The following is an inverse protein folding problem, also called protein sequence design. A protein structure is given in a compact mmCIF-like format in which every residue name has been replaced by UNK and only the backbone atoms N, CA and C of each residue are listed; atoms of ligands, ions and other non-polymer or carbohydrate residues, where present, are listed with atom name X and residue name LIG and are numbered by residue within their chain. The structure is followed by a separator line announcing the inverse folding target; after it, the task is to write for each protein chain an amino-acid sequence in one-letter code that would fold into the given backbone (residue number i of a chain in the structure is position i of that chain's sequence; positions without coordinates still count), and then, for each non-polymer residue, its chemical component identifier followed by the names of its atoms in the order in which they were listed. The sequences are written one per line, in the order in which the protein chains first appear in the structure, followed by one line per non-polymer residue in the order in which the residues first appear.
data_IF_893912868867
#
_entry.id   IF_893912868867
#
_cell.length_a   1.000
_cell.length_b   1.000
_cell.length_c   1.000
_cell.angle_alpha   90.00
_cell.angle_beta   90.00
_cell.angle_gamma   90.00
#
_symmetry.space_group_name_H-M   'P 1'
#
loop_
_entity.id
_entity.type
_entity.pdbx_description
1 polymer ?
#
# COMPACT_ATOMS: atom_id res chain seq x y z
N UNK A 1 -1.01 -12.26 33.52
CA UNK A 1 -1.50 -12.84 32.73
C UNK A 1 -0.95 -13.31 31.65
N UNK A 2 0.40 -12.39 30.70
CA UNK A 2 0.57 -13.02 29.52
C UNK A 2 1.84 -14.34 29.62
N UNK A 3 2.66 -14.26 30.49
CA UNK A 3 3.76 -15.78 30.52
C UNK A 3 2.64 -17.05 30.20
N UNK A 4 1.80 -17.12 30.72
CA UNK A 4 0.86 -18.49 31.02
C UNK A 4 -0.23 -18.72 29.41
N UNK A 5 -0.72 -17.48 28.81
CA UNK A 5 -1.10 -17.54 27.56
C UNK A 5 -0.81 -18.98 26.81
N UNK A 6 0.44 -18.69 25.94
CA UNK A 6 0.95 -19.53 25.29
C UNK A 6 0.68 -21.13 25.53
N UNK A 7 0.88 -21.42 26.80
CA UNK A 7 0.92 -22.63 27.13
C UNK A 7 -0.59 -23.55 26.98
N UNK A 8 -1.57 -22.62 27.20
CA UNK A 8 -2.97 -22.54 27.46
C UNK A 8 -3.56 -23.03 25.89
N UNK A 9 -2.63 -22.54 24.87
CA UNK A 9 -3.35 -22.53 23.31
C UNK A 9 -2.68 -23.84 22.99
N UNK A 10 -1.62 -24.19 23.22
CA UNK A 10 -1.14 -25.23 22.28
C UNK A 10 -1.56 -26.71 22.56
N UNK A 11 -2.74 -27.08 23.88
CA UNK A 11 -3.35 -28.07 23.76
C UNK A 11 -4.63 -27.99 22.75
N UNK A 12 -5.03 -26.61 22.85
CA UNK A 12 -5.98 -26.16 21.97
C UNK A 12 -6.07 -26.54 20.62
N UNK A 13 -4.26 -25.88 19.90
CA UNK A 13 -4.55 -26.23 18.82
C UNK A 13 -3.76 -27.67 18.12
N UNK A 14 -3.45 -28.71 19.11
CA UNK A 14 -3.46 -30.16 18.74
C UNK A 14 -5.04 -30.60 18.64
N UNK A 15 -5.91 -30.61 19.85
CA UNK A 15 -6.57 -31.17 19.77
C UNK A 15 -8.10 -30.60 19.69
N UNK A 16 -8.32 -29.55 20.04
CA UNK A 16 -9.68 -28.67 19.65
C UNK A 16 -9.75 -28.97 18.01
N UNK A 17 -11.37 -28.55 18.30
CA UNK A 17 -11.71 -28.76 16.80
C UNK A 17 -11.81 -27.33 16.19
N UNK A 18 -12.22 -27.31 14.78
CA UNK A 18 -11.94 -26.16 14.23
C UNK A 18 -11.96 -25.00 14.63
N UNK A 19 -13.18 -24.46 14.78
CA UNK A 19 -13.58 -23.02 15.42
C UNK A 19 -12.82 -22.80 16.54
N UNK A 20 -12.10 -23.56 17.44
CA UNK A 20 -11.11 -23.48 18.57
C UNK A 20 -9.56 -23.17 18.19
N UNK A 21 -9.83 -23.71 17.00
CA UNK A 21 -7.87 -23.52 16.71
C UNK A 21 -8.33 -22.15 15.87
N UNK A 22 -8.90 -22.20 15.54
CA UNK A 22 -9.29 -20.50 14.84
C UNK A 22 -8.71 -19.36 15.74
N UNK A 23 -9.77 -19.51 16.70
CA UNK A 23 -9.59 -18.63 17.48
C UNK A 23 -7.86 -18.63 18.42
N UNK A 24 -7.91 -19.92 18.72
CA UNK A 24 -6.60 -20.09 19.44
C UNK A 24 -5.13 -19.39 18.70
N UNK A 25 -5.27 -19.58 17.62
CA UNK A 25 -4.37 -19.18 16.41
C UNK A 25 -4.43 -17.70 15.91
N UNK A 26 -5.51 -16.88 16.74
CA UNK A 26 -5.89 -15.72 16.51
C UNK A 26 -5.20 -14.83 17.32
N UNK A 27 -5.54 -15.16 18.88
CA UNK A 27 -4.49 -15.13 20.25
C UNK A 27 -3.32 -15.33 20.05
N UNK A 28 -3.02 -16.68 19.75
CA UNK A 28 -1.22 -16.14 19.04
C UNK A 28 -0.58 -15.92 18.49
N UNK A 29 -1.31 -15.20 17.15
CA UNK A 29 -0.56 -14.24 16.36
C UNK A 29 -1.04 -13.38 17.09
N UNK A 30 -1.75 -12.52 18.00
CA UNK A 30 -2.02 -11.33 19.01
C UNK A 30 -0.83 -11.29 19.76
N UNK A 31 -0.37 -12.73 20.19
CA UNK A 31 0.77 -12.75 21.01
C UNK A 31 1.97 -12.89 20.16
N UNK A 32 2.11 -12.60 19.29
CA UNK A 32 3.54 -13.24 18.79
C UNK A 32 3.90 -11.88 18.20
N UNK A 33 3.43 -10.64 18.33
CA UNK A 33 3.73 -8.83 18.75
C UNK A 33 4.54 -8.66 20.01
N UNK A 34 4.29 -9.43 20.74
CA UNK A 34 4.48 -9.35 22.42
C UNK A 34 6.38 -10.02 21.96
N UNK A 35 7.33 -8.99 22.56
CA UNK A 35 8.88 -9.86 22.28
C UNK A 35 8.80 -11.02 23.58
N UNK A 36 8.63 -11.04 24.45
CA UNK A 36 8.31 -12.47 25.83
C UNK A 36 7.16 -13.31 25.06
N UNK A 37 6.44 -13.08 24.28
CA UNK A 37 5.89 -14.03 23.85
C UNK A 37 6.37 -14.90 22.39
N UNK A 38 7.24 -13.91 21.75
CA UNK A 38 8.05 -14.32 20.44
C UNK A 38 8.99 -15.50 21.33
N UNK A 39 9.53 -14.84 22.26
CA UNK A 39 10.79 -16.39 22.93
C UNK A 39 10.28 -17.64 22.92
N UNK A 40 9.11 -17.09 23.61
CA UNK A 40 8.17 -18.58 24.38
C UNK A 40 7.96 -19.43 23.11
N UNK A 41 7.38 -18.76 22.11
CA UNK A 41 6.84 -19.10 21.06
C UNK A 41 7.97 -20.14 20.31
N UNK A 42 9.18 -19.45 19.89
CA UNK A 42 10.16 -20.20 19.19
C UNK A 42 10.86 -20.92 19.81
N UNK A 43 10.80 -21.37 21.53
CA UNK A 43 11.67 -22.34 21.98
C UNK A 43 10.84 -23.50 22.26
N UNK A 44 9.70 -23.47 22.26
CA UNK A 44 8.70 -24.43 22.38
C UNK A 44 8.59 -24.92 20.73
N UNK A 45 9.58 -26.26 20.29
CA UNK A 45 9.52 -26.81 19.34
C UNK A 45 9.00 -27.29 18.94
N UNK A 46 8.29 -27.94 19.40
CA UNK A 46 6.20 -28.70 18.99
C UNK A 46 5.62 -27.70 18.61
N UNK A 47 5.53 -26.72 19.58
CA UNK A 47 4.64 -25.82 18.95
C UNK A 47 4.51 -25.25 17.55
N UNK A 48 6.33 -24.57 17.05
CA UNK A 48 7.12 -24.76 16.28
C UNK A 48 6.67 -25.49 14.96
N UNK A 49 6.29 -26.86 14.75
CA UNK A 49 6.10 -27.83 13.94
C UNK A 49 4.48 -27.75 14.17
N UNK A 50 3.52 -27.82 14.92
CA UNK A 50 2.36 -27.46 14.92
C UNK A 50 2.04 -26.03 14.43
N UNK A 51 2.43 -25.26 14.50
CA UNK A 51 2.14 -24.12 13.78
C UNK A 51 2.35 -24.21 11.54
N UNK A 52 3.61 -24.97 12.16
CA UNK A 52 4.51 -25.11 11.00
C UNK A 52 3.14 -26.68 9.70
N UNK A 53 2.53 -26.73 10.21
CA UNK A 53 1.10 -27.80 10.18
C UNK A 53 0.28 -27.31 9.95
N UNK A 54 -0.33 -26.71 10.49
CA UNK A 54 -1.58 -25.72 10.38
C UNK A 54 -1.41 -25.10 9.61
N UNK A 55 -0.26 -24.22 8.66
CA UNK A 55 -0.31 -23.19 8.11
C UNK A 55 -0.53 -23.38 6.32
N UNK A 56 -0.29 -25.23 6.16
CA UNK A 56 -1.13 -25.76 5.10
C UNK A 56 -2.56 -26.88 5.70
N UNK A 57 -2.79 -26.22 6.51
CA UNK A 57 -4.52 -26.71 6.80
C UNK A 57 -5.80 -26.80 5.65
N UNK A 58 -6.01 -27.74 5.24
CA UNK A 58 -7.39 -27.38 4.45
C UNK A 58 -8.77 -26.18 4.78
N UNK A 59 -8.76 -26.04 6.05
CA UNK A 59 -9.60 -24.58 6.67
C UNK A 59 -8.51 -23.71 6.49
N UNK A 60 -9.23 -22.72 5.29
CA UNK A 60 -8.34 -21.32 5.31
C UNK A 60 -8.01 -20.35 6.01
N UNK A 61 -9.12 -20.15 7.04
CA UNK A 61 -8.57 -19.51 8.49
C UNK A 61 -7.90 -20.02 8.86
N UNK A 62 -7.58 -21.32 9.68
CA UNK A 62 -6.84 -21.74 10.48
C UNK A 62 -5.20 -21.78 9.87
N UNK A 63 -5.09 -21.76 8.42
CA UNK A 63 -4.56 -22.13 7.37
C UNK A 63 -3.64 -20.24 7.39
N UNK A 64 -4.52 -19.24 6.88
CA UNK A 64 -4.58 -18.20 7.47
C UNK A 64 -3.28 -17.60 8.95
N UNK A 65 -4.22 -18.00 9.95
CA UNK A 65 -4.27 -17.21 11.46
C UNK A 65 -2.82 -17.76 11.19
N UNK A 66 -2.68 -19.25 11.31
CA UNK A 66 -1.29 -19.80 11.67
C UNK A 66 0.18 -19.29 10.86
N UNK A 67 -0.44 -19.35 9.33
CA UNK A 67 0.77 -18.74 8.83
C UNK A 67 1.01 -16.83 9.27
N UNK A 68 0.18 -16.07 9.28
CA UNK A 68 0.21 -14.51 10.13
C UNK A 68 1.27 -14.99 11.31
N UNK A 69 0.84 -15.70 12.15
CA UNK A 69 1.67 -16.24 14.02
C UNK A 69 3.52 -16.40 13.45
N UNK A 70 3.25 -17.04 12.58
CA UNK A 70 4.57 -17.59 11.92
C UNK A 70 5.61 -16.19 11.05
N UNK A 71 4.64 -15.63 10.35
CA UNK A 71 5.33 -14.52 9.40
C UNK A 71 5.79 -13.51 10.32
N UNK A 72 4.73 -12.86 11.97
CA UNK A 72 5.37 -11.91 12.78
C UNK A 72 6.68 -12.32 13.37
N UNK A 73 6.90 -14.13 13.58
CA UNK A 73 7.81 -14.38 14.67
C UNK A 73 9.24 -14.65 13.62
N UNK A 74 8.80 -14.60 12.04
CA UNK A 74 9.80 -14.00 11.29
C UNK A 74 10.60 -12.78 10.81
N UNK A 75 9.89 -12.06 11.34
CA UNK A 75 9.86 -10.14 10.99
C UNK A 75 11.49 -10.17 10.65
N UNK A 76 11.75 -10.69 11.44
CA UNK A 76 13.16 -10.04 11.55
C UNK A 76 14.26 -10.13 10.59
N UNK A 77 14.04 -11.77 10.49
CA UNK A 77 14.70 -12.29 9.27
C UNK A 77 14.10 -11.85 7.54
N UNK A 78 12.85 -11.45 7.58
CA UNK A 78 12.02 -11.12 6.77
C UNK A 78 13.18 -9.25 6.33
N UNK A 79 12.65 -8.42 7.34
CA UNK A 79 13.65 -7.04 7.29
C UNK A 79 15.08 -7.48 6.40
N UNK A 80 15.99 -8.34 7.12
CA UNK A 80 17.08 -8.65 6.79
C UNK A 80 16.73 -8.82 5.32
N UNK A 81 16.33 -9.66 4.63
CA UNK A 81 15.61 -10.01 3.47
C UNK A 81 15.31 -8.72 2.53
N UNK A 82 14.67 -8.15 3.02
CA UNK A 82 13.76 -7.00 2.45
C UNK A 82 14.92 -5.88 1.98
N UNK A 83 15.68 -5.47 3.06
CA UNK A 83 16.48 -4.91 2.63
C UNK A 83 17.88 -4.61 1.83
N UNK A 84 17.96 -5.78 1.06
CA UNK A 84 18.82 -6.92 0.31
C UNK A 84 18.26 -6.34 -1.41
N UNK A 85 17.04 -5.93 -1.37
CA UNK A 85 16.08 -5.82 -2.70
C UNK A 85 16.47 -4.04 -2.92
N UNK A 86 16.56 -3.90 -4.50
CA UNK A 86 16.50 -2.96 -4.71
C UNK A 86 15.67 -1.85 -4.41
N UNK A 87 15.45 -0.85 -4.18
CA UNK A 87 14.29 0.50 -3.67
C UNK A 87 13.95 0.51 -4.96
N UNK A 88 11.96 -0.04 -4.62
CA UNK A 88 11.27 0.23 -6.13
C UNK A 88 11.39 2.27 -6.53
N UNK A 89 11.82 2.48 -7.01
CA UNK A 89 11.73 3.82 -7.73
C UNK A 89 9.82 4.34 -8.19
N UNK A 90 9.35 3.36 -8.68
CA UNK A 90 8.26 3.32 -9.43
C UNK A 90 7.11 2.61 -8.32
N UNK A 91 6.97 2.86 -6.86
CA UNK A 91 6.20 1.72 -6.26
C UNK A 91 4.90 2.42 -6.43
N UNK A 92 3.45 1.29 -5.87
CA UNK A 92 2.34 1.86 -5.39
C UNK A 92 1.99 2.57 -4.06
N UNK A 93 0.93 3.37 -4.13
CA UNK A 93 0.68 3.95 -2.59
C UNK A 93 -0.37 2.44 -1.88
N UNK A 94 -0.04 2.07 -0.99
CA UNK A 94 -1.00 0.70 -0.86
C UNK A 94 -2.02 1.67 0.12
N UNK A 95 -3.11 0.87 0.42
CA UNK A 95 -3.82 1.28 1.00
C UNK A 95 -4.45 -0.23 1.86
N UNK A 96 -4.18 0.21 3.37
CA UNK A 96 -3.82 -0.42 4.88
C UNK A 96 -4.85 -0.56 4.98
N UNK A 97 -6.00 -1.29 5.19
CA UNK A 97 -7.32 -0.90 6.05
C UNK A 97 -8.38 -2.37 6.25
N UNK A 98 -9.13 -2.10 7.40
CA UNK A 98 -10.34 -3.00 7.37
C UNK A 98 -11.65 -2.66 6.58
N UNK A 99 -11.70 -4.34 6.24
CA UNK A 99 -12.94 -4.19 5.24
C UNK A 99 -14.06 -3.45 5.44
N UNK A 100 -14.62 -3.17 6.93
CA UNK A 100 -15.73 -2.59 7.13
C UNK A 100 -15.89 -1.27 6.74
N UNK A 101 -14.49 -0.48 5.99
CA UNK A 101 -14.61 0.41 5.69
C UNK A 101 -14.48 0.32 3.93
N UNK A 102 -14.51 -0.69 3.24
CA UNK A 102 -14.14 -0.87 2.40
C UNK A 102 -14.97 0.30 0.98
N UNK A 103 -16.45 0.56 1.03
CA UNK A 103 -17.22 1.18 0.14
C UNK A 103 -16.15 2.60 -0.10
N UNK A 104 -15.87 3.42 1.08
CA UNK A 104 -15.11 4.72 1.25
C UNK A 104 -13.48 4.44 1.03
N UNK A 105 -13.03 3.55 1.03
CA UNK A 105 -11.81 3.20 0.62
C UNK A 105 -11.52 2.88 -1.18
N UNK A 106 -13.06 1.94 -1.70
CA UNK A 106 -12.88 2.34 -3.21
C UNK A 106 -13.37 3.35 -3.77
N UNK A 107 -13.65 4.21 -3.18
CA UNK A 107 -14.33 5.67 -3.48
C UNK A 107 -12.86 6.56 -3.31
N UNK A 108 -11.73 6.61 -2.56
CA UNK A 108 -10.68 7.07 -2.52
C UNK A 108 -9.71 6.96 -3.36
N UNK A 109 -9.84 5.41 -3.50
CA UNK A 109 -8.78 3.95 -4.77
C UNK A 109 -8.99 5.06 -6.20
N UNK A 110 -10.24 4.45 -6.31
CA UNK A 110 -10.74 5.49 -7.65
C UNK A 110 -10.43 7.03 -7.94
N UNK A 111 -10.66 7.74 -7.28
CA UNK A 111 -9.95 8.98 -6.99
C UNK A 111 -8.73 9.48 -7.36
N UNK A 112 -7.86 8.32 -6.62
CA UNK A 112 -6.50 8.58 -6.67
C UNK A 112 -6.04 8.07 -7.60
N UNK A 113 -6.95 7.34 -8.57
CA UNK A 113 -6.32 6.40 -9.82
C UNK A 113 -6.78 7.93 -10.76
N UNK A 114 -7.59 8.50 -10.93
CA UNK A 114 -8.69 8.98 -11.56
C UNK A 114 -6.73 10.32 -11.70
N UNK A 115 -6.13 10.74 -10.57
CA UNK A 115 -5.16 11.28 -9.95
C UNK A 115 -3.54 10.55 -10.67
N UNK A 116 -4.07 9.82 -11.23
CA UNK A 116 -3.00 9.49 -11.83
C UNK A 116 -1.80 8.32 -10.70
N UNK A 117 -2.34 8.00 -9.41
CA UNK A 117 -1.89 7.26 -8.64
C UNK A 117 -2.13 5.56 -8.77
N UNK A 118 -0.38 4.91 -8.82
CA UNK A 118 -0.79 3.61 -9.09
C UNK A 118 -0.94 2.92 -7.74
N UNK A 119 -2.53 2.48 -7.25
CA UNK A 119 -3.26 2.14 -6.20
C UNK A 119 -3.15 0.64 -6.07
N UNK A 120 -2.75 0.09 -5.00
CA UNK A 120 -2.79 -1.35 -4.75
C UNK A 120 -3.74 -1.17 -3.48
N UNK A 121 -4.86 -1.93 -3.30
CA UNK A 121 -5.68 -2.28 -2.20
C UNK A 121 -6.03 -3.69 -2.03
N UNK A 122 -6.38 -4.87 -0.98
CA UNK A 122 -6.69 -5.95 -1.42
C UNK A 122 -8.68 -6.14 -1.13
N UNK A 123 -9.61 -6.07 -2.50
CA UNK A 123 -10.47 -5.85 -2.36
C UNK A 123 -11.12 -6.91 -2.35
N UNK A 124 -10.93 -7.98 -2.84
CA UNK A 124 -12.03 -9.49 -2.93
C UNK A 124 -11.72 -10.13 -1.91
N UNK A 125 -10.91 -9.96 -0.93
CA UNK A 125 -11.00 -10.76 0.62
C UNK A 125 -10.73 -12.01 0.06
N UNK A 126 -9.19 -11.99 -0.59
CA UNK A 126 -9.03 -13.63 -0.98
C UNK A 126 -8.35 -13.80 0.48
N UNK A 127 -9.14 -14.30 1.40
CA UNK A 127 -9.31 -15.74 2.11
C UNK A 127 -7.72 -16.65 1.92
N UNK A 128 -6.61 -15.73 1.35
CA UNK A 128 -5.73 -16.80 0.73
C UNK A 128 -4.85 -15.33 -0.25
N UNK A 129 -5.17 -14.19 -0.04
CA UNK A 129 -3.72 -12.84 -0.68
C UNK A 129 -2.74 -13.70 0.71
N UNK A 130 -1.82 -14.38 0.40
CA UNK A 130 -0.93 -14.89 0.80
C UNK A 130 0.00 -14.16 1.61
N UNK A 131 0.51 -14.01 2.46
CA UNK A 131 1.03 -13.18 3.33
C UNK A 131 2.23 -13.09 1.96
N UNK A 132 2.54 -13.47 1.33
CA UNK A 132 3.56 -13.16 0.20
C UNK A 132 2.92 -12.36 -0.42
N UNK A 133 1.46 -12.02 -0.89
CA UNK A 133 1.07 -11.10 -1.61
C UNK A 133 0.86 -9.39 -0.39
N UNK A 134 0.79 -9.88 0.88
CA UNK A 134 0.79 -8.76 1.60
C UNK A 134 2.28 -8.26 1.50
N UNK A 135 3.16 -8.84 1.88
CA UNK A 135 4.68 -8.30 1.43
C UNK A 135 4.79 -8.29 0.97
N UNK A 136 4.54 -8.36 -0.68
CA UNK A 136 4.81 -7.62 -1.94
C UNK A 136 4.40 -6.09 -1.82
N UNK A 137 3.25 -6.45 -1.34
CA UNK A 137 2.40 -4.61 -1.64
C UNK A 137 3.08 -3.95 -0.75
N UNK A 138 3.55 -4.32 0.84
CA UNK A 138 3.96 -3.37 1.54
C UNK A 138 5.72 -3.09 1.12
N UNK A 139 6.53 -4.51 0.47
CA UNK A 139 7.78 -4.19 0.00
C UNK A 139 7.76 -3.04 -1.63
N UNK A 140 6.18 -3.39 -2.37
CA UNK A 140 6.35 -2.67 -3.57
C UNK A 140 6.13 -1.33 -3.17
N UNK A 141 5.64 -0.92 -2.11
CA UNK A 141 5.05 0.24 -1.71
C UNK A 141 5.79 1.59 -1.48
N UNK A 142 5.25 3.00 -2.13
CA UNK A 142 5.93 3.93 -2.24
C UNK A 142 5.52 4.82 -1.07
N UNK A 143 4.12 4.39 -0.49
CA UNK A 143 3.67 5.14 0.46
C UNK A 143 2.73 4.02 0.64
N UNK A 144 2.17 3.81 2.57
CA UNK A 144 1.08 3.27 3.13
C UNK A 144 0.52 4.27 3.47
N UNK A 145 -1.32 3.95 3.01
CA UNK A 145 -2.28 4.80 3.90
C UNK A 145 -2.95 4.18 4.97
N UNK A 146 -2.75 4.30 6.15
CA UNK A 146 -3.14 3.40 6.93
C UNK A 146 -4.55 4.01 7.50
N UNK A 147 -5.20 2.88 7.10
CA UNK A 147 -6.95 3.45 7.29
C UNK A 147 -7.31 3.09 9.28
N UNK A 148 -7.32 4.27 9.50
CA UNK A 148 -7.52 3.84 11.18
C UNK A 148 -8.90 3.78 11.75
N UNK A 149 -9.42 2.53 12.28
CA UNK A 149 -10.68 2.62 12.85
C UNK A 149 -10.10 1.60 14.20
N UNK A 150 -11.16 1.75 15.01
CA UNK A 150 -11.17 0.51 16.05
C UNK A 150 -11.05 -0.74 15.68
N UNK A 151 -11.98 -1.32 13.98
CA UNK A 151 -11.56 -2.58 14.09
C UNK A 151 -10.22 -2.99 12.97
N UNK A 152 -9.60 -1.83 12.81
CA UNK A 152 -8.04 -1.76 12.30
C UNK A 152 -7.26 -2.18 13.19
N UNK A 153 -7.33 -1.21 14.39
CA UNK A 153 -6.68 -1.60 15.28
C UNK A 153 -6.66 -3.17 15.68
N UNK A 154 -7.73 -3.66 15.78
CA UNK A 154 -8.14 -4.84 16.29
C UNK A 154 -7.84 -6.04 14.94
N UNK A 155 -7.32 -5.73 14.20
CA UNK A 155 -7.09 -6.87 13.25
C UNK A 155 -5.67 -7.14 13.14
N UNK A 156 -5.43 -8.38 13.48
CA UNK A 156 -4.06 -8.70 13.42
C UNK A 156 -3.32 -8.75 11.77
N UNK A 157 -4.28 -8.66 11.21
CA UNK A 157 -3.51 -8.46 9.67
C UNK A 157 -3.22 -6.86 9.56
N UNK A 158 -4.01 -5.76 9.58
CA UNK A 158 -3.88 -4.24 9.88
C UNK A 158 -2.66 -4.39 10.06
N UNK A 159 -2.28 -5.00 11.86
CA UNK A 159 -1.36 -4.91 12.55
C UNK A 159 0.01 -5.32 12.34
N UNK A 160 0.12 -6.43 11.27
CA UNK A 160 1.42 -7.07 10.85
C UNK A 160 1.50 -5.89 9.25
N UNK A 161 0.62 -5.66 8.28
CA UNK A 161 0.81 -4.77 7.62
C UNK A 161 1.60 -3.44 8.46
N UNK A 162 1.12 -2.59 9.47
CA UNK A 162 1.35 -1.64 9.91
C UNK A 162 2.57 -1.49 10.37
N UNK A 163 2.84 -2.16 11.08
CA UNK A 163 4.25 -2.87 11.90
C UNK A 163 5.38 -3.33 10.72
N UNK A 164 4.99 -4.39 9.94
CA UNK A 164 5.84 -4.19 8.65
C UNK A 164 6.45 -3.06 7.77
N UNK A 165 5.46 -2.03 7.66
CA UNK A 165 5.73 -1.26 6.64
C UNK A 165 6.44 -0.40 7.42
N UNK A 166 6.10 -0.07 8.96
CA UNK A 166 7.24 0.78 9.83
C UNK A 166 8.41 0.21 10.10
N UNK A 167 8.58 -0.98 9.91
CA UNK A 167 9.84 -1.74 9.91
C UNK A 167 10.73 -1.49 8.80
N UNK A 168 9.62 -1.25 7.29
CA UNK A 168 10.83 -1.16 6.28
C UNK A 168 11.04 0.35 6.04
N UNK A 169 10.64 1.24 6.83
CA UNK A 169 10.28 2.42 7.02
C UNK A 169 9.87 3.13 5.73
N UNK A 170 8.62 2.35 5.77
CA UNK A 170 7.81 3.03 4.62
C UNK A 170 7.59 4.36 4.71
N UNK A 171 7.15 5.54 3.86
CA UNK A 171 6.18 6.30 4.06
C UNK A 171 4.65 6.05 4.62
N UNK A 172 4.12 6.64 5.80
CA UNK A 172 2.82 5.72 6.71
C UNK A 172 2.22 7.10 6.57
N UNK A 173 0.76 7.81 5.48
CA UNK A 173 0.18 8.48 5.79
C UNK A 173 -1.40 8.25 6.81
N UNK A 174 -1.70 8.76 7.85
CA UNK A 174 -2.58 8.08 8.25
C UNK A 174 -4.20 8.75 7.76
N UNK A 175 -4.93 8.08 7.80
CA UNK A 175 -6.28 8.44 7.47
C UNK A 175 -7.26 7.94 8.33
N UNK A 176 -7.78 8.77 8.92
CA UNK A 176 -8.80 8.39 10.19
C UNK A 176 -10.15 8.03 9.90
N UNK A 177 -10.88 6.81 9.65
CA UNK A 177 -12.04 6.15 8.93
C UNK A 177 -13.18 6.45 9.98
N UNK A 178 -12.79 6.41 11.43
CA UNK A 178 -13.82 6.43 12.32
C UNK A 178 -14.14 8.14 13.05
N UNK A 179 -15.11 8.30 13.37
CA UNK A 179 -15.53 9.64 13.88
C UNK A 179 -15.49 9.47 15.51
N UNK A 180 -14.24 10.33 15.96
CA UNK A 180 -13.68 10.89 17.49
C UNK A 180 -13.34 9.57 17.34
N UNK A 181 -12.51 8.59 17.45
CA UNK A 181 -11.63 7.51 17.42
C UNK A 181 -10.50 7.98 17.69
N UNK A 182 -9.46 7.80 18.34
CA UNK A 182 -8.46 8.15 19.29
C UNK A 182 -7.22 6.54 19.26
N UNK A 183 -6.48 6.63 18.20
CA UNK A 183 -5.25 5.84 18.15
C UNK A 183 -4.30 5.57 19.73
N UNK A 184 -4.84 4.30 20.43
CA UNK A 184 -3.86 4.18 21.22
C UNK A 184 -3.04 3.17 21.19
N UNK A 185 -2.62 2.40 22.58
CA UNK A 185 -1.78 1.07 22.58
C UNK A 185 -0.87 1.23 21.38
N UNK A 186 -0.78 -0.16 21.06
CA UNK A 186 0.33 -0.28 19.84
C UNK A 186 0.42 0.81 18.40
N UNK A 187 -0.92 1.20 18.27
CA UNK A 187 -1.25 2.08 17.16
C UNK A 187 -0.84 3.62 17.44
N UNK A 188 -1.21 3.86 18.94
CA UNK A 188 -1.17 5.18 18.90
C UNK A 188 0.86 5.33 19.29
N UNK A 189 1.49 4.27 19.68
CA UNK A 189 2.98 4.41 19.31
C UNK A 189 2.87 4.14 18.20
N UNK A 190 3.10 3.84 17.17
CA UNK A 190 3.83 3.49 15.92
C UNK A 190 3.18 4.82 14.90
N UNK A 191 2.06 5.39 15.38
CA UNK A 191 2.07 7.02 14.92
C UNK A 191 2.41 8.03 15.64
N UNK A 192 2.65 8.31 16.45
CA UNK A 192 3.40 9.18 17.16
C UNK A 192 2.38 10.00 17.24
N UNK A 193 3.40 11.65 16.68
CA UNK A 193 2.94 12.69 16.01
C UNK A 193 2.86 13.23 15.00
N UNK A 194 2.13 12.20 14.18
CA UNK A 194 2.02 12.04 12.79
C UNK A 194 0.31 12.91 12.74
N UNK A 195 0.73 14.19 11.95
CA UNK A 195 -0.92 14.78 11.39
C UNK A 195 -2.00 13.21 10.55
N UNK A 196 -2.92 13.49 10.58
CA UNK A 196 -3.89 12.60 9.89
C UNK A 196 -4.71 12.96 8.86
N UNK A 197 -5.49 12.32 7.99
CA UNK A 197 -6.57 12.91 6.95
C UNK A 197 -7.80 12.30 7.51
N UNK A 198 -8.77 13.10 7.70
CA UNK A 198 -10.17 12.57 8.45
C UNK A 198 -11.09 12.44 7.29
N UNK A 199 -11.33 11.21 7.02
CA UNK A 199 -12.02 10.53 5.92
C UNK A 199 -13.30 10.07 6.92
N UNK A 200 -14.01 10.05 8.50
CA UNK A 200 -14.85 10.01 9.27
C UNK A 200 -15.95 10.32 8.75
N UNK A 201 -16.26 11.24 7.40
CA UNK A 201 -18.04 11.89 7.54
C UNK A 201 -17.77 13.23 8.21
N UNK A 202 -16.91 13.78 8.82
CA UNK A 202 -16.45 14.84 9.40
C UNK A 202 -16.44 16.28 8.90
N UNK A 203 -15.67 16.05 7.47
CA UNK A 203 -15.59 17.09 6.56
C UNK A 203 -15.91 16.80 5.05
N UNK A 204 -16.09 17.79 4.49
CA UNK A 204 -16.61 17.09 2.94
C UNK A 204 -15.37 16.13 1.97
N UNK A 205 -15.75 14.66 1.78
CA UNK A 205 -14.76 14.14 1.13
C UNK A 205 -14.00 14.91 0.16
N UNK A 206 -14.37 15.80 -0.84
CA UNK A 206 -13.15 16.12 -1.71
C UNK A 206 -12.28 17.04 -1.48
N UNK A 207 -12.30 18.16 0.12
CA UNK A 207 -11.46 18.68 0.28
C UNK A 207 -10.53 17.67 1.05
N UNK A 208 -11.04 16.77 1.50
CA UNK A 208 -10.10 15.76 2.62
C UNK A 208 -9.24 15.07 1.26
N UNK A 209 -9.86 14.37 0.21
CA UNK A 209 -9.10 13.98 -0.80
C UNK A 209 -8.30 15.22 -1.71
N UNK A 210 -8.22 16.34 -1.60
CA UNK A 210 -7.30 17.23 -2.47
C UNK A 210 -6.06 17.33 -1.23
N UNK A 211 -6.37 17.52 0.04
CA UNK A 211 -5.24 17.28 0.96
C UNK A 211 -4.47 15.97 0.90
N UNK A 212 -5.15 14.94 0.71
CA UNK A 212 -4.30 13.96 0.99
C UNK A 212 -3.51 13.36 -0.59
N UNK A 213 -3.60 14.41 -1.83
CA UNK A 213 -3.50 13.95 -3.16
C UNK A 213 -2.41 15.06 -2.78
N UNK A 214 -2.31 16.04 -2.38
CA UNK A 214 -0.99 16.95 -1.71
C UNK A 214 -0.61 15.95 -1.15
N UNK A 215 -0.35 15.74 -0.30
CA UNK A 215 0.30 15.15 0.62
C UNK A 215 1.51 14.06 0.25
N UNK A 216 0.43 12.98 -0.72
CA UNK A 216 0.94 12.19 -1.78
C UNK A 216 2.12 12.63 -2.56
N UNK A 217 1.69 13.70 -2.67
CA UNK A 217 3.07 14.23 -4.06
C UNK A 217 3.36 13.79 -5.23
N UNK A 218 3.95 13.29 -5.56
CA UNK A 218 4.77 12.56 -6.42
C UNK A 218 5.10 11.27 -6.00
N UNK A 219 4.84 10.33 -5.05
CA UNK A 219 4.56 9.38 -4.31
C UNK A 219 3.36 8.56 -4.97
N UNK A 220 3.83 7.67 -5.07
CA UNK A 220 2.97 6.74 -5.90
C UNK A 220 2.71 7.08 -7.06
N UNK A 221 3.13 8.01 -7.64
CA UNK A 221 2.64 8.27 -9.15
C UNK A 221 2.67 7.59 -10.10
N UNK A 222 1.54 6.79 -10.99
CA UNK A 222 2.46 6.80 -12.40
C UNK A 222 3.51 7.29 -12.98
N UNK A 223 4.71 7.15 -12.40
CA UNK A 223 5.82 7.80 -13.72
C UNK A 223 5.36 6.95 -15.42
N UNK A 224 4.63 7.93 -16.22
CA UNK A 224 4.53 7.76 -17.59
C UNK A 224 5.46 6.13 -18.22
N UNK A 225 5.25 5.18 -18.03
CA UNK A 225 6.44 4.06 -18.61
C UNK A 225 6.29 4.22 -19.85
N UNK A 226 7.49 3.43 -20.25
CA UNK A 226 7.18 4.18 -22.21
C UNK A 226 6.34 3.74 -23.04
N UNK A 227 5.60 2.70 -22.09
CA UNK A 227 4.18 1.82 -22.60
C UNK A 227 3.19 3.33 -22.62
N UNK A 228 2.55 3.74 -21.83
CA UNK A 228 2.07 4.76 -21.55
C UNK A 228 2.29 6.48 -22.32
N UNK A 229 3.46 6.41 -22.35
CA UNK A 229 4.00 7.42 -23.20
C UNK A 229 3.56 7.09 -24.73
N UNK A 230 3.91 5.71 -24.89
CA UNK A 230 3.71 4.88 -26.59
C UNK A 230 2.07 5.22 -26.60
N UNK A 231 1.19 4.68 -25.82
CA UNK A 231 -0.37 4.89 -25.45
C UNK A 231 -0.66 6.04 -25.56
N UNK A 232 -0.21 7.40 -24.80
CA UNK A 232 -0.85 8.64 -25.29
C UNK A 232 -0.39 9.35 -26.42
N UNK A 233 0.54 8.65 -27.10
CA UNK A 233 0.49 9.63 -28.04
C UNK A 233 0.13 8.98 -29.07
N UNK A 234 -0.55 7.83 -29.01
CA UNK A 234 -1.10 6.98 -30.09
C UNK A 234 -2.90 7.79 -29.59
N UNK A 235 -3.29 8.22 -28.71
CA UNK A 235 -4.88 8.42 -28.36
C UNK A 235 -4.16 10.20 -28.56
N UNK A 236 -3.18 10.78 -28.78
CA UNK A 236 -3.58 12.24 -29.27
C UNK A 236 -2.99 12.27 -30.35
N UNK A 237 -2.74 11.28 -31.60
CA UNK A 237 -2.58 11.27 -32.89
C UNK A 237 -1.00 11.92 -33.25
N UNK A 238 -0.11 11.46 -32.17
CA UNK A 238 1.28 11.96 -32.12
C UNK A 238 1.96 11.25 -32.30
N UNK A 239 1.60 9.49 -32.42
CA UNK A 239 2.15 8.48 -33.09
C UNK A 239 3.06 8.74 -34.30
N UNK A 240 4.60 8.06 -34.16
CA UNK A 240 5.14 7.79 -35.34
C UNK A 240 5.94 9.42 -35.30
N UNK A 241 6.34 9.90 -34.09
CA UNK A 241 7.15 10.96 -34.54
C UNK A 241 8.54 10.59 -33.64
N UNK A 242 8.98 9.85 -34.27
CA UNK A 242 10.88 9.37 -32.80
C UNK A 242 10.91 10.23 -31.89
N UNK A 243 11.11 11.14 -32.52
CA UNK A 243 11.99 12.32 -31.21
C UNK A 243 10.64 12.33 -29.82
N UNK A 244 9.22 12.23 -30.02
CA UNK A 244 8.20 11.81 -29.22
C UNK A 244 8.40 10.44 -28.25
N UNK A 245 8.51 9.28 -29.28
CA UNK A 245 8.75 8.10 -28.66
C UNK A 245 9.97 7.57 -27.80
N UNK A 246 11.03 9.04 -27.75
CA UNK A 246 12.56 8.85 -26.76
C UNK A 246 11.72 9.69 -25.60
N UNK A 247 10.43 10.29 -25.54
CA UNK A 247 10.08 10.85 -24.32
C UNK A 247 9.81 9.95 -23.27
N UNK A 248 10.16 10.06 -22.05
CA UNK A 248 9.61 10.04 -20.35
C UNK A 248 8.23 10.54 -20.16
N UNK A 249 7.84 10.06 -19.43
CA UNK A 249 6.78 10.01 -18.74
C UNK A 249 7.63 12.03 -17.67
N UNK A 250 8.63 11.55 -17.29
CA UNK A 250 9.03 13.13 -16.72
C UNK A 250 9.26 14.16 -17.48
N UNK A 251 10.11 13.84 -18.75
CA UNK A 251 9.76 14.77 -19.79
C UNK A 251 8.86 15.28 -20.32
N UNK A 252 7.12 14.69 -20.30
CA UNK A 252 6.38 14.86 -20.80
C UNK A 252 5.67 16.03 -19.69
N UNK A 253 5.89 15.94 -18.21
CA UNK A 253 5.23 16.65 -17.29
C UNK A 253 6.28 17.77 -16.97
N UNK A 254 7.85 17.91 -17.25
CA UNK A 254 8.85 19.11 -17.82
C UNK A 254 8.06 19.94 -19.12
N UNK A 255 7.49 19.38 -19.79
CA UNK A 255 6.91 20.24 -21.32
C UNK A 255 5.74 20.77 -20.97
N UNK A 256 4.96 20.48 -20.15
CA UNK A 256 3.74 20.80 -19.11
C UNK A 256 4.21 22.11 -18.66
N UNK A 257 5.28 21.98 -17.54
CA UNK A 257 5.28 22.91 -16.79
C UNK A 257 6.19 23.95 -17.40
N UNK A 258 6.79 23.59 -18.75
CA UNK A 258 7.33 24.81 -19.82
C UNK A 258 6.59 25.04 -20.54
N UNK A 259 5.52 24.66 -20.97
CA UNK A 259 4.26 25.83 -21.76
C UNK A 259 3.81 26.36 -21.02
N UNK A 260 3.58 26.50 -19.44
CA UNK A 260 3.03 27.24 -18.24
C UNK A 260 3.68 28.26 -17.78
N UNK A 261 5.45 28.04 -17.91
CA UNK A 261 6.53 28.67 -17.53
C UNK A 261 7.03 29.72 -18.56
N UNK A 262 7.06 29.39 -19.26
CA UNK A 262 8.15 30.13 -21.28
C UNK A 262 7.13 29.37 -22.39
N UNK A 263 5.97 30.31 -22.52
CA UNK A 263 5.24 29.59 -23.82
C UNK A 263 5.73 29.81 -25.40
N UNK A 264 6.77 30.56 -25.50
CA UNK A 264 7.72 31.14 -26.49
C UNK A 264 8.69 29.81 -26.59
N UNK A 265 9.47 29.88 -25.34
CA UNK A 265 10.37 28.99 -25.58
C UNK A 265 9.79 27.36 -25.78
N UNK A 266 8.57 26.66 -25.07
CA UNK A 266 8.25 25.52 -25.35
C UNK A 266 7.62 25.53 -26.98
N UNK A 267 7.16 26.41 -27.33
CA UNK A 267 6.76 26.13 -28.79
C UNK A 267 7.90 26.33 -29.50
N UNK A 268 8.83 27.04 -29.73
CA UNK A 268 10.48 26.93 -29.99
C UNK A 268 10.76 25.81 -29.76
N UNK A 269 10.85 25.11 -28.51
CA UNK A 269 11.14 23.77 -28.28
C UNK A 269 10.72 22.72 -29.38
N UNK A 270 9.33 22.46 -29.37
CA UNK A 270 8.56 21.58 -29.95
C UNK A 270 8.72 21.64 -31.56
N UNK A 271 8.85 22.49 -32.17
CA UNK A 271 9.07 23.01 -33.74
C UNK A 271 11.22 22.54 -33.83
N UNK A 272 11.71 23.11 -33.24
CA UNK A 272 12.89 22.82 -33.15
C UNK A 272 13.67 21.80 -32.82
N UNK A 273 13.28 21.31 -31.67
CA UNK A 273 14.40 19.49 -30.93
C UNK A 273 13.27 18.62 -30.95
N UNK A 274 12.20 18.76 -30.43
CA UNK A 274 11.02 17.60 -30.83
C UNK A 274 10.35 17.36 -32.75
N UNK A 275 10.80 18.75 -33.74
CA UNK A 275 10.46 18.52 -35.18
C UNK A 275 8.57 18.43 -35.25
N UNK A 276 7.72 18.89 -34.09
CA UNK A 276 6.90 19.26 -34.44
C UNK A 276 6.29 20.57 -35.20
N UNK A 277 6.51 20.62 -36.84
CA UNK A 277 6.52 21.19 -37.47
C UNK A 277 4.97 21.55 -38.52
N UNK A 278 4.43 20.68 -38.07
CA UNK A 278 2.62 20.95 -38.91
C UNK A 278 1.80 21.79 -37.60
N UNK A 279 0.86 22.38 -38.12
CA UNK A 279 0.20 23.36 -37.20
C UNK A 279 -0.64 22.39 -36.10
N UNK A 280 -1.07 20.72 -36.96
CA UNK A 280 -2.01 19.92 -36.79
C UNK A 280 -1.31 19.17 -35.15
N UNK A 281 0.15 19.12 -35.25
CA UNK A 281 0.94 18.43 -34.52
C UNK A 281 1.32 19.11 -33.24
N UNK A 282 1.47 20.37 -33.59
CA UNK A 282 1.79 21.33 -32.77
C UNK A 282 0.13 21.62 -31.63
N UNK A 283 -1.02 21.70 -32.50
CA UNK A 283 -2.30 21.59 -31.56
C UNK A 283 -2.47 20.69 -31.31
N UNK A 284 -2.48 19.09 -31.27
CA UNK A 284 -2.62 18.03 -30.80
C UNK A 284 -1.28 18.08 -29.28
N UNK A 285 -0.11 17.88 -29.58
CA UNK A 285 0.63 18.23 -28.45
C UNK A 285 -0.03 19.02 -27.66
N UNK A 286 -0.11 20.62 -27.41
CA UNK A 286 -0.39 21.39 -26.73
C UNK A 286 -1.77 21.28 -26.27
N UNK A 287 -2.74 20.57 -27.08
CA UNK A 287 -4.05 20.51 -26.54
C UNK A 287 -3.82 19.05 -25.22
N UNK A 288 -2.99 18.00 -25.80
CA UNK A 288 -3.00 16.87 -25.00
C UNK A 288 -2.01 17.20 -23.77
N UNK A 289 -1.18 18.06 -24.04
CA UNK A 289 -0.09 18.59 -22.50
C UNK A 289 -0.94 19.24 -21.46
N UNK A 290 -1.97 19.83 -22.07
CA UNK A 290 -3.48 20.87 -21.49
C UNK A 290 -4.30 20.03 -20.58
N UNK A 291 -4.59 18.90 -20.83
CA UNK A 291 -5.16 17.70 -20.52
C UNK A 291 -4.63 16.91 -19.45
N UNK A 292 -3.21 16.91 -19.15
CA UNK A 292 -2.46 16.34 -18.08
C UNK A 292 -2.88 16.61 -16.80
N UNK A 293 -3.34 15.84 -15.36
CA UNK A 293 -3.22 16.51 -14.28
C UNK A 293 -2.48 17.30 -13.81
#
# INVERSE_FOLDING_TARGET
MKKGAVKHLKPILEDGHDAEKQEALKVLWELSFNKDSQHLIQEDASLMDLLNTLKKHQNKIIARNANGALWVLNMSQRMGKAAQKPVVKDGHVMISYQWGNQKMLLQIRDKLRENNFRVWIDVDNISGSTLQAMADAVEGASAVLMCMSQRYKDSPNCRTEAEYAFALNKPIIPLLMERSYRPNGWLGILLGSKLFFDFSGKYPFEKKLDELVRELGHTGLHGASEKDVTEWLKNNKLAGHKSLESLSGENIKFLQKLSQRAPEFFFTYLKQDLGLRSLNDLMNFSNAIDKLP
#
